data_IF_527321343330
#
_entry.id   IF_527321343330
#
_cell.length_a   1.000
_cell.length_b   1.000
_cell.length_c   1.000
_cell.angle_alpha   90.00
_cell.angle_beta   90.00
_cell.angle_gamma   90.00
#
_symmetry.space_group_name_H-M   'P 1'
#
loop_
_entity.id
_entity.type
_entity.pdbx_description
1 polymer ?
#
# COMPACT_ATOMS: atom_id res chain seq x y z
N UNK A 1 11.58 -1.59 28.56
CA UNK A 1 11.85 -2.28 27.41
C UNK A 1 13.07 -1.79 26.65
N UNK A 2 14.07 -2.83 26.19
CA UNK A 2 15.21 -2.51 25.67
C UNK A 2 15.24 -1.89 24.54
N UNK A 3 15.60 -0.54 24.08
CA UNK A 3 15.68 0.00 22.58
C UNK A 3 16.02 -0.72 21.39
N UNK A 4 17.00 -1.69 21.65
CA UNK A 4 17.06 -2.73 20.57
C UNK A 4 16.05 -4.02 20.17
N UNK A 5 15.35 -4.13 21.01
CA UNK A 5 14.07 -5.22 21.38
C UNK A 5 13.02 -3.92 20.74
N UNK A 6 13.04 -3.00 20.77
CA UNK A 6 11.81 -1.53 20.31
C UNK A 6 12.04 -1.31 18.31
N UNK A 7 13.35 -1.19 18.23
CA UNK A 7 13.62 -1.17 16.65
C UNK A 7 13.33 -2.36 16.25
N UNK A 8 13.97 -3.25 16.76
CA UNK A 8 13.50 -4.60 15.72
C UNK A 8 12.18 -4.69 15.79
N UNK A 9 11.21 -4.77 16.09
CA UNK A 9 9.62 -4.60 16.26
C UNK A 9 9.43 -4.16 15.30
N UNK A 10 9.59 -2.81 15.35
CA UNK A 10 9.37 -1.68 14.33
C UNK A 10 9.63 -2.15 12.91
N UNK A 11 10.74 -2.60 12.55
CA UNK A 11 11.32 -3.20 11.26
C UNK A 11 10.65 -4.35 10.95
N UNK A 12 10.21 -4.88 11.77
CA UNK A 12 9.20 -6.72 11.35
C UNK A 12 7.95 -6.20 11.03
N UNK A 13 7.45 -5.45 11.75
CA UNK A 13 6.44 -4.79 11.64
C UNK A 13 6.18 -4.07 10.19
N UNK A 14 7.07 -3.11 9.44
CA UNK A 14 7.05 -2.79 8.99
C UNK A 14 7.33 -3.64 7.48
N UNK A 15 8.17 -4.31 7.39
CA UNK A 15 8.68 -5.26 6.25
C UNK A 15 7.24 -6.25 6.41
N UNK A 16 6.41 -6.48 7.35
CA UNK A 16 5.24 -7.34 7.41
C UNK A 16 4.20 -6.08 6.46
N UNK A 17 3.84 -4.86 6.27
CA UNK A 17 3.07 -4.01 5.81
C UNK A 17 3.39 -4.10 4.68
N UNK A 18 4.91 -4.00 3.78
CA UNK A 18 5.25 -3.80 2.74
C UNK A 18 4.89 -5.40 1.95
N UNK A 19 5.20 -6.53 2.37
CA UNK A 19 5.02 -7.57 2.09
C UNK A 19 3.52 -7.85 1.73
N UNK A 20 2.44 -7.92 2.82
CA UNK A 20 0.95 -7.78 2.40
C UNK A 20 0.60 -6.78 1.55
N UNK A 21 0.87 -5.70 0.89
CA UNK A 21 0.74 -4.74 -0.07
C UNK A 21 1.19 -5.06 -1.29
N UNK A 22 2.35 -5.90 -0.96
CA UNK A 22 3.04 -6.81 -2.47
C UNK A 22 2.06 -7.64 -2.54
N UNK A 23 1.32 -8.28 -1.70
CA UNK A 23 0.73 -9.82 -2.07
C UNK A 23 -0.60 -9.75 -2.64
N UNK A 24 -1.12 -8.12 -2.28
CA UNK A 24 -2.41 -7.76 -2.62
C UNK A 24 -2.12 -7.05 -3.99
N UNK A 25 -1.58 -6.15 -4.20
CA UNK A 25 -0.96 -5.36 -5.12
C UNK A 25 -0.90 -6.85 -6.66
N UNK A 26 -0.02 -8.01 -6.35
CA UNK A 26 0.39 -8.74 -7.74
C UNK A 26 -0.74 -9.10 -8.25
N UNK A 27 -1.84 -9.08 -7.49
CA UNK A 27 -3.47 -9.23 -7.77
C UNK A 27 -4.06 -8.91 -9.37
N UNK A 28 -3.04 -7.21 -9.20
CA UNK A 28 -3.73 -6.13 -10.13
C UNK A 28 -2.36 -6.15 -10.76
N UNK A 29 -2.05 -6.44 -12.51
CA UNK A 29 -0.52 -6.27 -13.20
C UNK A 29 -0.86 -4.76 -13.37
N UNK A 30 -2.09 -3.94 -13.03
CA UNK A 30 -2.37 -2.18 -13.89
C UNK A 30 -3.45 -1.97 -13.00
N UNK A 31 -3.43 -0.77 -12.82
CA UNK A 31 -4.35 -0.19 -11.82
C UNK A 31 -4.74 1.03 -12.49
N UNK A 32 -5.86 1.11 -13.08
CA UNK A 32 -6.43 2.13 -13.62
C UNK A 32 -6.99 3.30 -12.56
N UNK A 33 -7.29 4.48 -13.09
CA UNK A 33 -7.26 5.98 -12.42
C UNK A 33 -8.99 6.10 -12.47
N UNK A 34 -10.10 5.36 -12.05
CA UNK A 34 -11.25 5.44 -12.41
C UNK A 34 -11.33 7.51 -13.22
N UNK A 35 -12.59 7.75 -14.04
CA UNK A 35 -12.38 8.91 -14.75
C UNK A 35 -11.03 9.93 -14.93
N UNK A 36 -10.12 8.70 -15.50
CA UNK A 36 -8.99 9.50 -16.35
C UNK A 36 -8.70 8.50 -17.06
N UNK A 37 -8.18 8.44 -18.34
CA UNK A 37 -7.27 7.47 -19.33
C UNK A 37 -5.75 7.10 -18.76
N UNK A 38 -5.69 6.75 -17.83
CA UNK A 38 -4.61 6.73 -16.85
C UNK A 38 -4.65 5.47 -16.22
N UNK A 39 -3.28 4.90 -16.58
CA UNK A 39 -3.22 3.49 -15.93
C UNK A 39 -1.75 3.50 -15.38
N UNK A 40 -1.52 2.76 -14.62
CA UNK A 40 -0.59 2.74 -13.43
C UNK A 40 0.09 1.20 -13.63
N UNK A 41 1.13 0.91 -13.62
CA UNK A 41 1.76 -1.05 -13.50
C UNK A 41 1.93 -1.21 -11.73
N UNK A 42 1.86 -1.56 -11.22
CA UNK A 42 1.35 -2.34 -9.69
C UNK A 42 3.13 -1.79 -9.18
N UNK A 43 3.86 -2.51 -10.18
CA UNK A 43 5.55 -1.80 -9.62
C UNK A 43 5.66 -0.58 -9.16
N UNK A 44 5.43 0.33 -10.36
CA UNK A 44 5.79 1.93 -10.17
C UNK A 44 4.75 2.29 -8.74
N UNK A 45 3.38 1.38 -8.29
CA UNK A 45 2.72 1.89 -7.05
C UNK A 45 3.55 1.58 -6.36
N UNK A 46 3.56 0.26 -6.39
CA UNK A 46 4.41 -0.06 -4.76
C UNK A 46 6.06 0.39 -4.29
N UNK A 47 6.64 0.83 -5.66
CA UNK A 47 7.78 1.21 -5.57
C UNK A 47 7.61 2.67 -4.71
N UNK A 48 6.72 3.79 -5.28
CA UNK A 48 6.08 4.82 -4.75
C UNK A 48 5.57 4.87 -3.15
N UNK A 49 4.97 3.50 -3.06
CA UNK A 49 4.54 2.91 -2.07
C UNK A 49 5.74 3.16 -0.94
N UNK A 50 6.82 2.38 -1.05
CA UNK A 50 7.91 2.22 -0.02
C UNK A 50 8.79 3.34 -0.21
N UNK A 51 8.75 4.33 -1.09
CA UNK A 51 9.59 5.72 -1.01
C UNK A 51 9.04 6.44 -0.53
N UNK A 52 7.50 7.25 -0.75
CA UNK A 52 6.97 7.94 0.02
C UNK A 52 6.10 8.07 0.72
N UNK A 53 5.97 6.83 1.44
CA UNK A 53 4.37 6.60 2.60
C UNK A 53 5.50 6.55 3.92
N UNK A 54 5.05 7.53 5.03
CA UNK A 54 4.98 7.09 6.03
C UNK A 54 4.95 5.91 7.06
N UNK A 55 5.36 5.38 8.10
CA UNK A 55 5.15 3.82 8.41
C UNK A 55 3.20 3.93 9.18
N UNK A 56 3.25 5.38 9.49
CA UNK A 56 2.15 5.77 10.19
C UNK A 56 1.00 5.36 8.91
N UNK A 57 1.77 6.23 7.59
CA UNK A 57 0.19 5.73 6.63
C UNK A 57 0.28 4.38 6.11
N UNK A 58 1.16 3.61 6.22
CA UNK A 58 1.21 2.67 5.42
C UNK A 58 0.05 1.82 6.98
N UNK A 59 0.57 1.76 7.85
CA UNK A 59 -0.37 1.74 9.14
C UNK A 59 -1.74 1.82 8.66
N UNK A 60 -2.04 2.63 8.36
CA UNK A 60 -3.17 2.74 7.63
C UNK A 60 -4.14 2.30 6.82
N UNK A 61 -3.27 2.30 5.50
CA UNK A 61 -3.59 1.46 4.54
C UNK A 61 -3.56 -0.09 4.81
N UNK A 62 -2.87 -0.63 5.67
CA UNK A 62 -3.17 -1.83 6.09
C UNK A 62 -4.72 -2.32 6.91
N UNK A 63 -5.07 -1.27 8.03
CA UNK A 63 -6.10 -1.30 8.45
C UNK A 63 -7.15 -1.57 7.48
N UNK A 64 -7.00 -0.24 6.27
CA UNK A 64 -7.97 -0.55 5.08
C UNK A 64 -7.94 -1.64 4.37
N UNK A 65 -7.27 -2.33 3.96
CA UNK A 65 -7.18 -3.57 3.19
C UNK A 65 -7.52 -4.50 3.99
N UNK A 66 -6.85 -4.82 5.15
CA UNK A 66 -7.58 -5.78 5.93
C UNK A 66 -9.29 -5.62 6.49
N UNK A 67 -9.68 -4.18 6.71
CA UNK A 67 -11.15 -4.29 6.49
C UNK A 67 -11.79 -4.70 5.31
N UNK A 68 -11.37 -4.41 4.48
CA UNK A 68 -11.68 -4.42 2.76
C UNK A 68 -11.70 -6.32 2.54
N UNK A 69 -10.93 -6.96 3.12
CA UNK A 69 -10.77 -8.54 2.80
C UNK A 69 -11.45 -9.03 4.30
N UNK A 70 -11.77 -8.67 5.39
CA UNK A 70 -12.88 -8.90 6.12
C UNK A 70 -14.19 -9.07 5.44
N UNK A 71 -14.56 -8.29 4.68
CA UNK A 71 -16.10 -8.13 4.24
C UNK A 71 -16.28 -8.71 2.86
N UNK A 72 -15.22 -9.63 2.67
CA UNK A 72 -14.66 -9.96 1.40
C UNK A 72 -14.57 -9.04 -0.14
N UNK A 73 -14.73 -7.65 0.40
CA UNK A 73 -14.97 -6.19 -0.83
C UNK A 73 -13.50 -6.46 -1.59
N UNK A 74 -13.46 -5.88 -2.89
CA UNK A 74 -12.26 -5.47 -3.30
C UNK A 74 -11.33 -4.93 -2.87
N UNK A 75 -10.31 -4.76 -2.77
CA UNK A 75 -9.30 -3.80 -2.36
C UNK A 75 -8.82 -3.00 -3.09
N UNK A 76 -9.49 -3.28 -4.52
CA UNK A 76 -8.48 -2.17 -6.12
C UNK A 76 -8.89 -0.74 -5.63
N UNK A 77 -10.47 -0.66 -4.89
CA UNK A 77 -10.31 1.10 -4.95
C UNK A 77 -9.59 1.71 -4.07
N UNK A 78 -8.92 0.80 -2.82
CA UNK A 78 -8.24 1.70 -2.24
C UNK A 78 -6.85 1.81 -2.90
N UNK A 79 -6.25 0.64 -3.66
CA UNK A 79 -5.00 1.22 -4.63
C UNK A 79 -5.53 1.95 -5.50
N UNK A 80 -7.04 2.67 -6.27
CA UNK A 80 -6.57 2.95 -6.94
C UNK A 80 -6.85 4.67 -6.86
N UNK A 81 -7.35 4.81 -5.57
CA UNK A 81 -7.39 5.89 -4.53
C UNK A 81 -5.99 6.34 -4.39
N UNK A 82 -4.77 5.65 -3.80
CA UNK A 82 -3.78 5.52 -3.70
C UNK A 82 -2.92 5.88 -4.93
N UNK A 83 -2.89 5.05 -5.89
CA UNK A 83 -2.63 5.92 -7.16
C UNK A 83 -3.15 7.17 -7.75
N UNK A 84 -3.86 7.50 -7.36
CA UNK A 84 -4.58 8.89 -7.73
C UNK A 84 -3.42 10.23 -6.96
N UNK A 85 -2.60 9.42 -6.05
CA UNK A 85 -1.69 10.25 -5.28
C UNK A 85 -0.34 10.86 -5.76
N UNK A 86 0.03 9.48 -6.97
CA UNK A 86 1.51 9.50 -7.51
C UNK A 86 1.13 10.68 -8.78
N UNK A 87 -0.03 10.59 -9.20
CA UNK A 87 -0.28 11.57 -10.06
C UNK A 87 -0.07 13.14 -9.76
N UNK A 88 -0.45 13.20 -8.72
CA UNK A 88 -0.05 14.75 -7.96
C UNK A 88 1.48 15.47 -7.98
N UNK A 89 2.42 14.28 -8.53
CA UNK A 89 3.82 14.68 -8.22
C UNK A 89 4.76 14.81 -9.71
N UNK A 90 3.61 14.61 -10.42
CA UNK A 90 4.15 15.27 -12.28
C UNK A 90 3.17 16.19 -12.88
#
# INVERSE_FOLDING_TARGET
MNKNTYSLHKEKKYQHHINFIHNELRNYRTIDIPNRTIIIKNQDLEDWIVEELSPEELDEIIVLLEQAKKRASSVKPIFQVIATSLLKIT
#
